data_IF_945995383393
#
_entry.id   IF_945995383393
#
_cell.length_a   1.000
_cell.length_b   1.000
_cell.length_c   1.000
_cell.angle_alpha   90.00
_cell.angle_beta   90.00
_cell.angle_gamma   90.00
#
_symmetry.space_group_name_H-M   'P 1'
#
loop_
_entity.id
_entity.type
_entity.pdbx_description
1 polymer ?
#
# COMPACT_ATOMS: atom_id res chain seq x y z
N UNK A 1 6.62 -23.93 -18.42
CA UNK A 1 6.69 -23.04 -18.51
C UNK A 1 8.26 -22.89 -18.24
N UNK A 2 8.57 -22.25 -19.41
CA UNK A 2 10.35 -21.91 -19.44
C UNK A 2 10.78 -21.01 -18.42
N UNK A 3 11.78 -20.68 -18.08
CA UNK A 3 12.33 -19.80 -16.67
C UNK A 3 12.12 -18.63 -16.85
N UNK A 4 12.45 -18.31 -18.14
CA UNK A 4 12.15 -16.99 -18.37
C UNK A 4 10.63 -16.63 -18.71
N UNK A 5 9.95 -17.36 -18.98
CA UNK A 5 8.31 -17.10 -18.92
C UNK A 5 7.67 -17.09 -17.51
N UNK A 6 8.78 -17.85 -16.87
CA UNK A 6 8.07 -17.79 -15.11
C UNK A 6 8.32 -16.40 -14.71
N UNK A 7 9.82 -15.92 -15.08
CA UNK A 7 10.53 -15.18 -14.45
C UNK A 7 9.83 -13.69 -15.09
N UNK A 8 9.10 -13.46 -16.34
CA UNK A 8 8.47 -12.53 -16.46
C UNK A 8 7.04 -12.17 -15.78
N UNK A 9 6.32 -13.63 -15.80
CA UNK A 9 5.28 -13.89 -15.44
C UNK A 9 5.34 -13.17 -14.01
N UNK A 10 5.97 -13.37 -13.21
CA UNK A 10 6.34 -13.23 -11.62
C UNK A 10 6.29 -11.78 -11.71
N UNK A 11 7.35 -10.87 -12.37
CA UNK A 11 7.83 -9.27 -12.43
C UNK A 11 6.49 -9.16 -12.58
N UNK A 12 5.58 -9.49 -14.14
CA UNK A 12 4.50 -8.84 -14.10
C UNK A 12 3.63 -8.67 -12.89
N UNK A 13 3.36 -10.23 -12.41
CA UNK A 13 2.55 -9.51 -11.32
C UNK A 13 2.46 -9.63 -9.89
N UNK A 14 3.83 -8.96 -9.68
CA UNK A 14 4.75 -8.66 -8.67
C UNK A 14 4.29 -6.78 -8.81
N UNK A 15 4.55 -6.71 -10.10
CA UNK A 15 4.84 -5.11 -10.42
C UNK A 15 3.37 -4.74 -10.16
N UNK A 16 2.24 -5.34 -10.75
CA UNK A 16 0.59 -4.88 -10.58
C UNK A 16 0.26 -5.01 -9.61
N UNK A 17 0.59 -5.62 -8.86
CA UNK A 17 0.02 -5.67 -7.46
C UNK A 17 1.15 -4.10 -6.38
N UNK A 18 2.05 -3.91 -6.85
CA UNK A 18 2.76 -3.21 -6.27
C UNK A 18 2.14 -1.73 -6.59
N UNK A 19 2.44 -1.72 -8.17
CA UNK A 19 1.55 -0.24 -8.80
C UNK A 19 0.07 -0.27 -8.12
N UNK A 20 -1.03 -0.96 -7.98
CA UNK A 20 -2.49 -0.75 -7.32
C UNK A 20 -1.94 -0.21 -5.82
N UNK A 21 -1.30 -0.88 -5.45
CA UNK A 21 -0.94 -0.82 -3.80
C UNK A 21 -0.95 0.57 -3.62
N UNK A 22 0.59 1.29 -4.18
CA UNK A 22 1.09 2.62 -4.50
C UNK A 22 -0.21 3.33 -4.92
N UNK A 23 -0.55 3.04 -5.70
CA UNK A 23 -1.43 4.47 -6.44
C UNK A 23 -2.57 4.01 -4.78
N UNK A 24 -3.09 2.96 -4.67
CA UNK A 24 -4.19 2.77 -3.46
C UNK A 24 -3.84 3.91 -2.31
N UNK A 25 -2.26 3.21 -1.66
CA UNK A 25 -1.59 4.35 -0.78
C UNK A 25 -1.86 6.25 -0.99
N UNK A 26 -1.09 6.42 -1.72
CA UNK A 26 -1.46 7.86 -1.73
C UNK A 26 -2.64 8.31 -2.04
N UNK A 27 -3.50 7.92 -2.62
CA UNK A 27 -4.65 7.84 -2.78
C UNK A 27 -5.66 8.34 -1.24
N UNK A 28 -5.36 6.79 -0.34
CA UNK A 28 -5.70 6.89 0.94
C UNK A 28 -5.23 8.18 1.75
N UNK A 29 -4.21 8.34 1.34
CA UNK A 29 -3.25 9.73 2.46
C UNK A 29 -3.83 10.68 2.17
N UNK A 30 -4.24 11.24 1.12
CA UNK A 30 -4.73 12.34 0.91
C UNK A 30 -5.89 12.51 2.24
N UNK A 31 -6.95 11.49 2.43
CA UNK A 31 -8.17 11.30 3.09
C UNK A 31 -7.45 11.69 5.22
N UNK A 32 -6.41 10.41 4.98
CA UNK A 32 -5.62 10.52 6.43
C UNK A 32 -4.90 11.73 6.57
N UNK A 33 -4.38 12.42 5.64
CA UNK A 33 -3.97 13.80 5.29
C UNK A 33 -4.97 14.86 6.29
N UNK A 34 -6.11 14.43 5.52
CA UNK A 34 -7.43 15.71 6.04
C UNK A 34 -7.38 15.57 7.45
N UNK A 35 -7.78 14.00 7.92
CA UNK A 35 -8.03 13.63 9.06
C UNK A 35 -6.93 14.37 9.94
N UNK A 36 -5.56 14.03 10.16
CA UNK A 36 -4.25 14.67 10.73
C UNK A 36 -4.22 15.88 11.14
N UNK A 37 -4.59 16.80 9.87
CA UNK A 37 -4.69 18.23 10.03
C UNK A 37 -5.92 18.94 10.93
N UNK A 38 -7.17 18.36 10.53
CA UNK A 38 -8.25 18.50 11.83
C UNK A 38 -7.59 18.11 12.73
N UNK A 39 -7.47 16.79 12.89
CA UNK A 39 -7.61 16.37 14.76
C UNK A 39 -6.22 16.86 15.35
N UNK A 40 -4.89 17.24 14.66
CA UNK A 40 -4.03 17.49 15.34
C UNK A 40 -3.60 18.64 14.57
N UNK A 41 -3.63 19.99 14.75
CA UNK A 41 -3.69 21.50 13.91
C UNK A 41 -2.29 22.32 14.40
N UNK A 42 -1.90 21.44 15.38
CA UNK A 42 -1.24 22.01 16.22
C UNK A 42 0.43 21.34 16.11
N UNK A 43 0.55 19.93 15.71
CA UNK A 43 1.17 19.18 15.57
C UNK A 43 2.10 19.13 13.88
N UNK A 44 2.85 19.98 13.85
CA UNK A 44 3.46 20.20 12.63
C UNK A 44 4.27 19.49 12.21
N UNK A 45 5.19 19.21 13.07
CA UNK A 45 5.65 17.81 12.43
C UNK A 45 5.20 16.65 12.02
N UNK A 46 3.87 16.11 12.96
CA UNK A 46 3.49 14.83 12.61
C UNK A 46 2.68 15.23 10.76
N UNK A 47 2.31 16.42 10.98
CA UNK A 47 1.59 16.76 9.52
C UNK A 47 2.70 16.58 8.35
N UNK A 48 3.84 17.21 8.92
CA UNK A 48 4.73 17.57 7.48
C UNK A 48 5.43 15.62 7.14
N UNK A 49 5.44 14.97 8.61
CA UNK A 49 5.93 13.54 8.01
C UNK A 49 4.73 12.58 7.21
N UNK A 50 3.35 13.01 7.53
CA UNK A 50 2.57 11.95 6.97
C UNK A 50 2.28 13.01 5.48
N UNK A 51 2.42 14.25 5.18
CA UNK A 51 2.39 15.29 3.53
C UNK A 51 3.91 14.37 3.13
N UNK A 52 5.11 14.01 3.61
CA UNK A 52 6.33 13.42 3.08
C UNK A 52 5.82 12.31 2.54
N UNK A 53 5.06 10.75 3.47
CA UNK A 53 4.34 9.85 3.63
C UNK A 53 3.80 9.55 2.53
N UNK A 54 2.84 10.67 1.97
CA UNK A 54 2.08 10.81 0.99
C UNK A 54 2.69 11.48 -0.73
N UNK A 55 3.66 11.60 -0.36
CA UNK A 55 4.68 12.29 -1.70
C UNK A 55 5.45 10.75 -1.94
N UNK A 56 6.02 10.17 -1.12
CA UNK A 56 6.58 9.15 -1.09
C UNK A 56 6.04 7.67 -1.90
N UNK A 57 4.96 7.86 -1.36
CA UNK A 57 4.05 6.60 -2.52
C UNK A 57 3.56 7.04 -4.01
N UNK A 58 3.50 8.45 -3.70
CA UNK A 58 3.05 8.91 -5.02
C UNK A 58 4.56 8.85 -5.98
N UNK A 59 5.76 8.83 -5.80
CA UNK A 59 6.68 8.71 -6.15
C UNK A 59 7.14 7.12 -6.33
N UNK A 60 6.77 6.06 -5.61
CA UNK A 60 6.62 4.87 -5.69
C UNK A 60 6.24 4.37 -6.47
N UNK A 61 5.23 4.91 -6.74
CA UNK A 61 3.51 4.65 -7.95
C UNK A 61 4.37 5.09 -9.38
N UNK A 62 4.83 5.82 -9.24
CA UNK A 62 5.42 6.19 -10.89
C UNK A 62 6.45 5.84 -11.17
N UNK A 63 7.44 5.14 -9.75
CA UNK A 63 8.54 4.40 -10.04
C UNK A 63 8.22 2.97 -11.15
N UNK A 64 7.31 2.02 -10.47
CA UNK A 64 6.40 1.33 -11.18
C UNK A 64 5.75 1.07 -12.58
N UNK A 65 5.02 2.56 -12.27
CA UNK A 65 4.77 3.05 -13.71
C UNK A 65 6.01 3.06 -14.54
N UNK A 66 7.01 3.73 -14.73
CA UNK A 66 8.17 3.59 -15.36
C UNK A 66 8.65 2.44 -15.83
N UNK A 67 8.80 1.22 -14.60
CA UNK A 67 9.18 -0.17 -15.40
C UNK A 67 8.24 -0.51 -16.07
N UNK A 68 6.65 -0.16 -16.00
CA UNK A 68 5.72 -1.04 -17.38
C UNK A 68 6.23 -0.46 -17.99
N UNK A 69 6.29 1.47 -18.52
CA UNK A 69 6.59 2.21 -19.86
C UNK A 69 7.92 1.40 -20.11
N UNK A 70 9.25 1.07 -19.37
CA UNK A 70 10.14 0.27 -20.33
C UNK A 70 9.93 -1.08 -20.83
N UNK A 71 8.92 -1.81 -19.97
CA UNK A 71 8.60 -2.94 -20.76
C UNK A 71 7.77 -2.74 -22.17
N UNK A 72 6.87 -1.93 -22.42
CA UNK A 72 6.35 -1.31 -23.25
C UNK A 72 4.86 -2.17 -23.27
N UNK A 73 4.59 -2.20 -21.91
CA UNK A 73 3.27 -2.81 -21.52
C UNK A 73 2.51 -2.06 -20.63
N UNK A 74 1.01 -2.56 -20.23
CA UNK A 74 0.30 -1.97 -19.05
C UNK A 74 0.51 -3.14 -18.08
N UNK A 75 0.00 -2.93 -16.87
CA UNK A 75 -0.18 -3.47 -15.37
C UNK A 75 -1.33 -4.77 -15.78
N UNK A 76 -1.21 -5.50 -15.07
CA UNK A 76 -2.71 -6.47 -14.87
C UNK A 76 -3.58 -5.81 -13.94
N UNK A 77 -4.66 -5.69 -14.52
CA UNK A 77 -5.76 -4.82 -14.04
C UNK A 77 -5.86 -6.12 -12.16
N UNK A 78 -6.21 -4.98 -11.52
CA UNK A 78 -6.38 -5.47 -10.03
C UNK A 78 -7.43 -5.16 -9.47
N UNK A 79 -8.22 -5.61 -8.16
CA UNK A 79 -9.49 -5.01 -7.65
C UNK A 79 -8.90 -4.77 -6.43
N UNK A 80 -9.91 -4.36 -5.29
CA UNK A 80 -9.53 -4.16 -3.82
C UNK A 80 -9.42 -5.31 -2.83
N UNK A 81 -9.27 -6.84 -3.66
CA UNK A 81 -9.10 -8.11 -3.37
C UNK A 81 -7.53 -7.68 -3.38
N UNK A 82 -6.92 -7.31 -4.25
CA UNK A 82 -5.19 -7.42 -3.86
C UNK A 82 -4.90 -6.11 -3.34
N UNK A 83 -5.37 -5.13 -2.79
CA UNK A 83 -5.53 -4.26 -1.79
C UNK A 83 -5.10 -4.50 -0.66
N UNK A 84 -3.77 -4.37 -0.11
CA UNK A 84 -3.79 -4.60 1.23
C UNK A 84 -4.45 -3.54 2.41
N UNK A 85 -4.19 -2.18 2.36
CA UNK A 85 -5.08 -1.16 2.89
C UNK A 85 -6.55 -1.28 2.89
N UNK A 86 -7.21 -1.38 1.38
CA UNK A 86 -8.13 -1.72 0.86
C UNK A 86 -9.07 -2.68 2.11
N UNK A 87 -8.49 -3.70 1.76
CA UNK A 87 -8.93 -4.95 2.68
C UNK A 87 -9.23 -4.56 4.22
N UNK A 88 -8.14 -3.79 4.88
CA UNK A 88 -7.96 -3.59 6.02
C UNK A 88 -9.07 -2.66 6.73
N UNK A 89 -9.09 -1.43 6.07
CA UNK A 89 -10.37 -0.65 6.01
C UNK A 89 -11.40 -1.15 6.06
N UNK A 90 -11.53 -1.86 4.94
CA UNK A 90 -12.71 -2.69 4.96
C UNK A 90 -13.24 -3.47 6.03
N UNK A 91 -11.95 -4.19 6.33
CA UNK A 91 -12.55 -5.07 7.50
C UNK A 91 -12.32 -4.23 8.99
N UNK A 92 -11.73 -3.21 9.04
CA UNK A 92 -11.93 -2.88 10.43
C UNK A 92 -12.94 -1.12 11.03
N UNK A 93 -13.24 -0.77 9.56
CA UNK A 93 -14.26 0.15 9.41
C UNK A 93 -15.73 0.22 8.86
N UNK A 94 -15.87 -1.35 8.18
CA UNK A 94 -17.16 -1.60 7.27
C UNK A 94 -17.12 -0.73 6.10
N UNK A 95 -16.31 -0.01 5.83
CA UNK A 95 -16.79 0.68 4.98
C UNK A 95 -15.43 0.48 3.47
N UNK A 96 -15.44 1.40 2.37
CA UNK A 96 -14.51 1.54 1.65
C UNK A 96 -13.72 2.42 1.66
N UNK A 97 -12.38 2.79 1.29
CA UNK A 97 -11.43 4.05 1.44
C UNK A 97 -12.72 5.61 1.13
N UNK A 98 -13.32 5.20 -0.43
CA UNK A 98 -13.61 5.97 -0.82
C UNK A 98 -15.00 6.49 0.07
N UNK A 99 -15.55 5.39 1.02
CA UNK A 99 -16.80 5.64 1.91
C UNK A 99 -16.28 6.08 3.18
N UNK A 100 -14.81 6.31 3.51
CA UNK A 100 -14.59 6.69 4.81
C UNK A 100 -14.92 8.43 4.78
N UNK A 101 -16.01 8.57 6.05
CA UNK A 101 -15.90 9.51 6.82
C UNK A 101 -15.01 10.24 7.95
N UNK A 102 -14.16 11.09 7.14
CA UNK A 102 -13.19 11.75 7.82
C UNK A 102 -13.25 12.75 8.49
N UNK A 103 -14.78 13.11 8.92
CA UNK A 103 -15.66 13.93 9.83
C UNK A 103 -15.65 13.50 11.08
N UNK A 104 -16.31 11.94 10.71
CA UNK A 104 -16.62 10.88 12.10
C UNK A 104 -15.11 10.06 12.84
N UNK A 105 -14.32 10.25 11.63
CA UNK A 105 -12.84 9.42 11.98
C UNK A 105 -12.55 10.56 12.99
N UNK A 106 -12.74 12.21 12.79
CA UNK A 106 -12.14 13.13 13.60
C UNK A 106 -12.80 13.60 14.95
N UNK A 107 -14.10 13.19 14.85
CA UNK A 107 -14.57 13.32 15.90
C UNK A 107 -14.82 12.34 16.59
N UNK A 108 -14.41 11.05 16.57
CA UNK A 108 -14.07 10.04 17.76
C UNK A 108 -12.39 9.70 17.64
N UNK A 109 -11.99 10.08 18.83
CA UNK A 109 -10.81 9.93 19.28
C UNK A 109 -10.21 8.09 18.71
N UNK A 110 -10.71 7.24 19.63
CA UNK A 110 -10.60 6.31 19.57
C UNK A 110 -10.83 5.20 18.19
N UNK A 111 -11.64 5.82 17.19
CA UNK A 111 -11.10 6.09 15.60
C UNK A 111 -10.45 6.63 14.51
N UNK A 112 -9.72 7.82 14.98
CA UNK A 112 -8.43 8.18 14.95
C UNK A 112 -7.22 7.39 14.88
N UNK A 113 -7.22 7.06 16.30
CA UNK A 113 -6.09 6.35 16.51
C UNK A 113 -6.04 4.50 15.90
N UNK A 114 -7.35 4.09 15.68
CA UNK A 114 -7.49 2.91 15.45
C UNK A 114 -7.02 3.38 13.69
N UNK A 115 -7.40 4.37 13.00
CA UNK A 115 -6.92 5.00 11.71
C UNK A 115 -5.37 4.54 11.43
N UNK A 116 -4.64 5.10 12.43
CA UNK A 116 -3.01 5.42 12.57
C UNK A 116 -2.82 4.22 13.03
N UNK A 117 -2.89 3.21 13.91
CA UNK A 117 -2.74 1.73 13.82
C UNK A 117 -2.77 1.10 12.65
N UNK A 118 -3.75 1.21 11.97
CA UNK A 118 -3.82 0.24 10.72
C UNK A 118 -2.88 0.74 9.71
N UNK A 119 -2.76 1.98 9.34
CA UNK A 119 -1.43 2.58 8.69
C UNK A 119 -0.34 2.22 9.12
N UNK A 120 -0.10 2.00 10.24
CA UNK A 120 1.49 2.21 10.88
C UNK A 120 1.47 0.03 10.79
N UNK A 121 0.61 -0.49 10.80
CA UNK A 121 0.46 -1.88 10.36
C UNK A 121 0.63 -2.50 9.08
N UNK A 122 -0.07 -1.81 8.14
CA UNK A 122 0.52 -1.73 6.35
C UNK A 122 1.60 -1.51 6.34
N UNK A 123 2.07 -0.35 6.24
CA UNK A 123 3.56 0.00 6.04
C UNK A 123 4.59 -0.95 6.92
N UNK A 124 4.24 -1.07 8.30
CA UNK A 124 5.46 -2.38 8.72
C UNK A 124 5.30 -3.79 8.28
N UNK A 125 4.10 -4.10 7.42
CA UNK A 125 4.20 -5.15 6.46
C UNK A 125 4.74 -5.03 5.31
N UNK A 126 4.62 -3.62 4.87
CA UNK A 126 5.24 -3.39 3.59
C UNK A 126 6.92 -3.44 3.41
N UNK A 127 7.06 -2.96 4.73
CA UNK A 127 8.89 -2.92 4.87
C UNK A 127 9.59 -4.35 4.66
N UNK A 128 8.56 -5.67 5.65
CA UNK A 128 8.70 -6.59 5.62
C UNK A 128 8.78 -7.50 4.45
N UNK A 129 7.91 -7.35 3.58
CA UNK A 129 7.79 -7.99 2.05
C UNK A 129 8.97 -7.60 1.47
N UNK A 130 9.21 -5.58 1.48
CA UNK A 130 10.13 -5.52 0.61
C UNK A 130 11.83 -6.19 1.03
N UNK A 131 11.79 -6.37 1.95
CA UNK A 131 13.16 -7.27 2.89
C UNK A 131 13.54 -8.31 2.14
N UNK A 132 12.05 -9.23 2.08
CA UNK A 132 12.19 -10.51 1.44
C UNK A 132 12.36 -10.39 -0.25
N UNK A 133 12.07 -9.78 -0.67
CA UNK A 133 11.58 -9.24 -1.96
C UNK A 133 12.90 -8.84 -2.93
N UNK A 134 13.87 -8.19 -1.62
CA UNK A 134 15.65 -7.79 -2.21
C UNK A 134 16.49 -8.72 -1.90
N UNK A 135 16.02 -9.65 -1.58
CA UNK A 135 16.39 -11.48 -1.32
C UNK A 135 16.57 -11.92 -2.36
N UNK A 136 15.83 -11.90 -3.42
CA UNK A 136 14.83 -12.66 -4.26
C UNK A 136 16.02 -12.65 -5.59
N UNK A 137 16.47 -14.01 -5.84
CA UNK A 137 17.03 -14.04 -7.26
C UNK A 137 16.71 -13.53 -8.52
N UNK A 138 15.27 -13.37 -8.52
CA UNK A 138 14.58 -13.07 -9.67
C UNK A 138 14.61 -10.94 -9.46
N UNK A 139 14.42 -10.77 -8.37
CA UNK A 139 13.84 -8.97 -8.21
C UNK A 139 15.44 -9.09 -8.50
N UNK A 140 16.61 -9.56 -7.71
CA UNK A 140 18.41 -8.97 -8.05
C UNK A 140 18.59 -9.05 -9.33
N UNK A 141 18.02 -9.70 -10.54
CA UNK A 141 18.34 -10.45 -11.91
C UNK A 141 17.53 -9.18 -13.20
N UNK A 142 16.42 -8.18 -12.49
CA UNK A 142 16.10 -7.01 -12.82
C UNK A 142 16.90 -5.73 -12.29
N UNK A 143 17.86 -5.21 -12.93
CA UNK A 143 18.07 -3.70 -12.48
C UNK A 143 17.40 -2.89 -11.82
N UNK A 144 16.37 -2.11 -12.91
CA UNK A 144 15.42 -1.45 -12.59
C UNK A 144 14.39 -2.10 -11.34
N UNK A 145 13.65 -3.36 -11.06
CA UNK A 145 13.55 -3.89 -10.11
C UNK A 145 14.01 -3.71 -8.92
N UNK A 146 14.97 -4.24 -9.00
CA UNK A 146 16.22 -4.21 -7.40
C UNK A 146 15.88 -2.50 -7.38
N UNK A 147 16.27 -1.71 -7.88
CA UNK A 147 16.41 0.10 -7.72
C UNK A 147 15.10 0.43 -6.96
N UNK A 148 14.09 0.30 -7.69
CA UNK A 148 12.95 0.62 -7.22
C UNK A 148 12.80 0.04 -5.71
N UNK A 149 12.93 -1.42 -5.57
CA UNK A 149 12.85 -1.87 -4.22
C UNK A 149 13.93 -1.41 -2.69
N UNK A 150 15.00 -1.18 -3.54
CA UNK A 150 15.81 -0.27 -2.79
C UNK A 150 15.46 0.73 -2.10
N UNK A 151 14.80 1.92 -3.06
CA UNK A 151 14.19 2.68 -2.94
C UNK A 151 12.95 2.84 -2.12
N UNK A 152 11.77 1.86 -1.97
CA UNK A 152 10.89 1.78 -1.41
C UNK A 152 11.75 1.32 0.09
N UNK A 153 12.29 0.17 0.13
CA UNK A 153 13.19 -0.18 1.53
C UNK A 153 13.34 1.20 2.39
N UNK A 154 13.87 1.74 1.48
CA UNK A 154 15.02 3.15 2.44
C UNK A 154 13.56 4.08 2.40
N UNK A 155 12.76 4.52 2.20
CA UNK A 155 11.37 5.07 2.61
C UNK A 155 10.43 4.87 3.33
N UNK A 156 10.62 2.93 3.92
CA UNK A 156 9.34 2.74 4.09
C UNK A 156 9.44 2.74 5.61
N UNK A 157 10.85 3.03 6.63
CA UNK A 157 10.83 3.16 7.79
C UNK A 157 9.93 4.21 8.29
N UNK A 158 10.11 6.05 7.72
CA UNK A 158 9.24 6.72 7.65
C UNK A 158 7.92 6.76 7.30
N UNK A 159 7.54 6.11 6.71
CA UNK A 159 6.01 5.45 6.15
C UNK A 159 5.31 5.23 7.45
N UNK A 160 5.81 4.38 8.84
CA UNK A 160 4.94 4.09 9.82
C UNK A 160 5.42 5.06 11.06
N UNK A 161 6.72 5.10 11.17
CA UNK A 161 7.37 5.39 12.37
C UNK A 161 6.73 6.75 12.89
N UNK A 162 6.34 7.56 12.00
CA UNK A 162 5.46 8.83 12.19
C UNK A 162 3.86 8.41 13.37
N UNK A 163 3.37 7.56 12.55
CA UNK A 163 2.18 6.60 13.22
C UNK A 163 2.57 6.23 14.88
N UNK A 164 3.42 5.66 14.78
CA UNK A 164 3.84 4.96 15.72
C UNK A 164 4.29 6.24 17.14
N UNK A 165 5.07 7.03 16.36
CA UNK A 165 5.73 8.42 17.73
C UNK A 165 4.14 8.96 18.30
N UNK A 166 3.52 9.58 17.02
CA UNK A 166 2.22 9.76 17.36
C UNK A 166 1.16 8.80 18.66
N UNK A 167 1.05 7.76 18.51
CA UNK A 167 0.34 7.12 18.93
C UNK A 167 1.21 6.80 20.36
N UNK A 168 2.12 6.29 20.34
CA UNK A 168 3.32 6.64 21.89
C UNK A 168 2.87 7.86 22.65
N UNK A 169 3.42 8.76 22.56
CA UNK A 169 3.12 10.27 22.52
C UNK A 169 1.39 10.28 23.50
N UNK A 170 0.48 9.79 23.05
CA UNK A 170 -0.73 9.55 22.93
C UNK A 170 -1.19 8.08 23.77
N UNK A 171 -0.54 7.54 24.14
CA UNK A 171 -0.78 6.45 25.04
C UNK A 171 -1.14 5.04 24.23
N UNK A 172 -1.12 4.86 23.30
CA UNK A 172 -1.94 3.66 22.81
C UNK A 172 -1.42 3.41 21.57
N UNK A 173 0.59 2.94 21.24
CA UNK A 173 0.94 2.36 20.42
C UNK A 173 0.40 0.98 20.52
N UNK A 174 0.06 0.43 21.06
CA UNK A 174 0.05 -1.31 20.83
C UNK A 174 -1.07 -1.36 20.12
N UNK A 175 -1.10 -2.24 19.06
CA UNK A 175 -1.82 -2.63 17.87
C UNK A 175 -2.68 -3.58 18.41
N UNK A 176 -4.26 -3.35 18.55
CA UNK A 176 -5.59 -4.46 19.10
C UNK A 176 -4.97 -5.76 18.26
N UNK A 177 -5.38 -6.84 19.02
CA UNK A 177 -5.26 -8.01 18.69
C UNK A 177 -6.01 -8.78 17.37
N UNK A 178 -7.22 -7.91 17.37
CA UNK A 178 -8.25 -7.98 16.18
C UNK A 178 -7.77 -7.02 15.14
N UNK A 179 -6.74 -6.03 15.03
CA UNK A 179 -6.12 -5.78 13.93
C UNK A 179 -4.78 -6.21 13.47
N UNK A 180 -4.25 -6.63 14.42
CA UNK A 180 -3.16 -7.90 14.10
C UNK A 180 -3.76 -9.03 13.34
N UNK A 181 -4.85 -9.46 14.02
CA UNK A 181 -5.32 -10.43 13.40
C UNK A 181 -5.44 -10.55 12.41
N UNK A 182 -6.53 -8.97 11.48
CA UNK A 182 -6.89 -8.86 10.05
C UNK A 182 -5.55 -8.32 9.39
N UNK A 183 -4.29 -7.84 9.61
CA UNK A 183 -3.63 -7.94 9.18
C UNK A 183 -2.78 -8.71 8.32
N UNK A 184 -2.96 -9.72 9.58
CA UNK A 184 -2.47 -11.53 9.50
C UNK A 184 -3.65 -12.13 8.19
N UNK A 185 -4.30 -11.89 8.68
CA UNK A 185 -5.64 -12.63 7.54
C UNK A 185 -5.33 -12.34 6.42
N UNK A 186 -5.29 -11.18 6.53
CA UNK A 186 -5.54 -10.21 5.05
C UNK A 186 -4.34 -10.51 4.35
N UNK A 187 -3.32 -10.20 4.65
CA UNK A 187 -2.11 -10.79 4.17
C UNK A 187 -1.96 -12.39 3.75
N UNK A 188 -2.22 -13.52 4.84
CA UNK A 188 -2.15 -14.57 4.22
C UNK A 188 -3.61 -15.07 3.10
N UNK A 189 -4.42 -14.32 2.62
CA UNK A 189 -5.51 -14.62 1.73
C UNK A 189 -4.61 -13.81 0.19
N UNK A 190 -4.09 -12.78 1.02
CA UNK A 190 -3.19 -12.27 -0.62
C UNK A 190 -2.14 -13.03 -1.27
N UNK A 191 -1.00 -13.49 -0.20
CA UNK A 191 -0.29 -14.49 -0.85
C UNK A 191 -0.92 -15.53 -0.86
N UNK A 192 -1.76 -16.47 -0.55
CA UNK A 192 -1.95 -17.93 -0.42
C UNK A 192 -2.92 -18.39 -1.77
N UNK A 193 -4.01 -17.40 -1.53
CA UNK A 193 -5.00 -17.27 -2.26
C UNK A 193 -5.27 -16.16 -3.96
N UNK A 194 -4.69 -14.90 -4.14
CA UNK A 194 -4.98 -14.30 -4.54
C UNK A 194 -3.33 -13.87 -5.43
N UNK A 195 -2.48 -13.72 -5.20
CA UNK A 195 -1.58 -13.79 -5.87
C UNK A 195 -1.37 -14.99 -6.75
N UNK A 196 -1.34 -16.24 -6.25
CA UNK A 196 -1.30 -17.58 -7.15
C UNK A 196 -2.40 -17.04 -8.34
N UNK A 197 -3.91 -16.91 -7.64
CA UNK A 197 -4.61 -17.58 -8.55
C UNK A 197 -4.43 -16.28 -9.96
N UNK A 198 -3.87 -15.13 -9.71
CA UNK A 198 -3.63 -13.75 -10.83
C UNK A 198 -2.14 -14.53 -11.36
N UNK A 199 -1.07 -14.91 -10.74
CA UNK A 199 -0.33 -15.58 -11.95
C UNK A 199 -0.39 -16.70 -12.20
N UNK A 200 -1.40 -18.05 -12.26
CA UNK A 200 -1.99 -18.86 -12.44
C UNK A 200 -2.68 -18.42 -14.27
N UNK A 201 -3.14 -17.43 -13.72
CA UNK A 201 -4.55 -17.03 -15.18
C UNK A 201 -4.10 -16.39 -16.05
N UNK A 202 -3.29 -17.05 -17.16
CA UNK A 202 -3.29 -16.06 -18.46
C UNK A 202 -3.60 -14.62 -18.90
N UNK A 203 -5.16 -15.64 -18.56
CA UNK A 203 -6.42 -14.41 -19.40
C UNK A 203 -6.62 -13.04 -18.31
N UNK A 204 -6.29 -12.65 -17.42
CA UNK A 204 -6.16 -11.74 -16.52
C UNK A 204 -5.44 -10.47 -16.82
N UNK A 205 -6.46 -9.51 -17.49
CA UNK A 205 -6.94 -8.69 -18.36
C UNK A 205 -5.90 -7.60 -17.77
N UNK A 206 -5.13 -6.64 -18.53
CA UNK A 206 -4.53 -5.25 -18.22
C UNK A 206 -5.47 -4.11 -18.42
N UNK A 207 -4.68 -3.29 -17.82
CA UNK A 207 -5.36 -2.24 -17.79
C UNK A 207 -4.86 -0.82 -19.28
N UNK A 208 -6.20 -0.51 -20.00
CA UNK A 208 -6.47 0.37 -20.96
C UNK A 208 -5.40 1.51 -21.11
N UNK A 209 -5.88 1.96 -19.99
CA UNK A 209 -4.80 3.39 -19.06
C UNK A 209 -4.38 3.51 -17.91
N UNK A 210 -3.76 4.39 -17.95
CA UNK A 210 -3.08 4.72 -16.27
C UNK A 210 -4.64 5.55 -15.54
N UNK A 211 -4.45 5.15 -14.45
CA UNK A 211 -5.40 5.72 -13.64
C UNK A 211 -5.27 6.98 -13.19
N UNK A 212 -5.99 7.71 -13.51
CA UNK A 212 -6.48 8.89 -13.43
C UNK A 212 -5.76 9.20 -12.30
N UNK A 213 -4.74 10.69 -11.88
CA UNK A 213 -4.35 10.77 -10.37
C UNK A 213 -5.09 11.32 -9.58
N UNK A 214 -6.83 11.48 -9.96
CA UNK A 214 -7.35 11.95 -9.07
C UNK A 214 -8.79 11.41 -8.91
N UNK A 215 -9.03 10.26 -10.00
CA UNK A 215 -10.13 9.61 -9.54
C UNK A 215 -9.73 7.87 -9.69
N UNK A 216 -9.68 7.16 -8.73
CA UNK A 216 -9.99 5.75 -8.89
C UNK A 216 -10.55 5.17 -10.22
N UNK A 217 -9.47 4.41 -11.22
CA UNK A 217 -9.86 3.88 -12.02
C UNK A 217 -10.28 2.41 -11.30
N UNK A 218 -9.42 2.31 -10.31
CA UNK A 218 -9.84 1.04 -9.48
C UNK A 218 -10.80 0.93 -8.41
N UNK A 219 -11.74 1.96 -8.45
CA UNK A 219 -13.63 1.90 -8.04
C UNK A 219 -13.80 0.64 -9.07
N UNK A 220 -14.26 -0.54 -8.08
CA UNK A 220 -15.05 -1.78 -8.59
C UNK A 220 -14.40 -2.94 -8.03
#
# INVERSE_FOLDING_TARGET
MPMSAFRERYLDVLASVYIYNEHRGYTSLDRVLEAVRARCPDDAEFIAEVTRHRADEYKHYHMFRRWFELQGRMPLRMDSGAGHIDRFIQWIFRCTIEELDTAEIVADPAAFEQLCRVIMLTEERGLKQVEILLKSPIIRADPVMLQIFRIVHKDEPEHFLPYRRWLQRNGRAQARWNERAADWCIHKVLMLSKLPAVFLDPATPRLERWPHEDAGVYRH
#
